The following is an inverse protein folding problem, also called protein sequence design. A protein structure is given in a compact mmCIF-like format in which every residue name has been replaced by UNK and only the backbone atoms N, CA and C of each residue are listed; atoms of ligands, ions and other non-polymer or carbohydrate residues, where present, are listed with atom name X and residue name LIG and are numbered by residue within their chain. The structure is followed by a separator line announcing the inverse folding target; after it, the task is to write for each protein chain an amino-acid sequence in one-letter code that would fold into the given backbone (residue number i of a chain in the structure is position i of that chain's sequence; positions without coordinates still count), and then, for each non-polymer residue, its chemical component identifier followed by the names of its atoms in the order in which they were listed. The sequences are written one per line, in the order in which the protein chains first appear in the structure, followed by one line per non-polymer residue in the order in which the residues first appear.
data_IF_031215420253
#
_entry.id   IF_031215420253
#
_cell.length_a   1.000
_cell.length_b   1.000
_cell.length_c   1.000
_cell.angle_alpha   90.00
_cell.angle_beta   90.00
_cell.angle_gamma   90.00
#
_symmetry.space_group_name_H-M   'P 1'
#
loop_
_entity.id
_entity.type
_entity.pdbx_description
1 polymer ?
#
# COMPACT_ATOMS: atom_id res chain seq x y z
N UNK A 1 32.75 -38.19 12.72
CA UNK A 1 32.88 -39.56 12.25
C UNK A 1 33.69 -40.19 11.70
N UNK A 2 34.19 -39.51 10.34
CA UNK A 2 35.30 -40.84 10.05
C UNK A 2 37.06 -41.02 10.87
N UNK A 3 37.14 -39.95 11.19
CA UNK A 3 38.46 -39.45 12.08
C UNK A 3 37.91 -40.69 13.70
N UNK A 4 36.43 -40.83 13.83
CA UNK A 4 36.09 -41.90 15.03
C UNK A 4 36.26 -43.18 14.47
N UNK A 5 35.65 -43.33 13.12
CA UNK A 5 35.58 -44.79 12.75
C UNK A 5 37.23 -45.69 12.53
N UNK A 6 37.88 -44.45 11.80
CA UNK A 6 39.37 -45.19 11.57
C UNK A 6 39.99 -45.46 12.77
N UNK A 7 39.65 -44.89 13.82
CA UNK A 7 40.22 -45.59 15.36
C UNK A 7 40.07 -47.20 15.82
N UNK A 8 38.78 -47.73 14.92
CA UNK A 8 38.51 -48.95 15.19
C UNK A 8 39.31 -49.87 14.39
N UNK A 9 40.31 -50.87 14.30
CA UNK A 9 41.09 -51.76 14.04
C UNK A 9 40.23 -52.52 12.99
N UNK A 10 38.80 -53.03 13.26
CA UNK A 10 37.83 -53.86 12.84
C UNK A 10 37.81 -52.68 11.31
N UNK A 11 37.25 -51.55 11.19
CA UNK A 11 37.47 -51.38 10.42
C UNK A 11 38.43 -50.67 9.25
N UNK A 12 39.50 -50.22 9.80
CA UNK A 12 40.72 -50.39 9.08
C UNK A 12 40.95 -51.53 8.53
N UNK A 13 40.85 -52.44 9.28
CA UNK A 13 41.02 -54.06 8.57
C UNK A 13 40.14 -54.44 7.10
N UNK A 14 38.99 -53.51 7.27
CA UNK A 14 37.51 -54.06 5.97
C UNK A 14 37.94 -52.98 5.18
N UNK A 15 38.50 -52.00 5.65
CA UNK A 15 38.66 -50.77 4.39
C UNK A 15 40.01 -50.78 3.44
N UNK A 16 40.04 -52.05 3.20
CA UNK A 16 41.25 -52.25 2.24
C UNK A 16 41.31 -51.99 1.02
N UNK A 17 39.80 -51.89 0.42
CA UNK A 17 39.93 -51.95 -1.40
C UNK A 17 39.35 -50.55 -1.45
N UNK A 18 39.30 -50.09 -2.87
CA UNK A 18 39.04 -48.51 -3.11
C UNK A 18 37.25 -48.56 -3.14
N UNK A 19 36.27 -49.34 -3.28
CA UNK A 19 35.69 -49.81 -2.76
C UNK A 19 34.60 -49.73 -1.55
N UNK A 20 35.30 -50.51 -0.74
CA UNK A 20 35.48 -50.65 0.54
C UNK A 20 35.27 -48.97 1.32
N UNK A 21 36.66 -48.25 0.76
CA UNK A 21 37.09 -46.77 1.28
C UNK A 21 35.60 -46.17 0.87
N UNK A 22 35.28 -46.27 -0.24
CA UNK A 22 34.20 -45.23 -0.62
C UNK A 22 33.20 -45.57 -0.16
N UNK A 23 32.34 -46.42 0.25
CA UNK A 23 30.92 -47.42 0.80
C UNK A 23 31.44 -46.66 2.36
N UNK A 24 33.14 -46.45 3.27
CA UNK A 24 32.81 -45.94 4.25
C UNK A 24 32.59 -44.77 4.67
N UNK A 25 33.30 -44.04 3.04
CA UNK A 25 32.99 -42.31 3.47
C UNK A 25 31.28 -42.51 3.18
N UNK A 26 30.78 -42.89 2.22
CA UNK A 26 28.85 -42.77 2.20
C UNK A 26 28.50 -43.04 3.30
N UNK A 27 28.93 -44.57 4.65
CA UNK A 27 28.09 -44.10 5.41
C UNK A 27 28.51 -43.44 6.31
N UNK A 28 30.05 -42.40 6.28
CA UNK A 28 30.05 -41.21 7.37
C UNK A 28 29.28 -40.11 6.77
N UNK A 29 28.21 -39.97 5.53
CA UNK A 29 27.72 -38.83 5.15
C UNK A 29 26.45 -38.98 5.77
N UNK A 30 25.84 -40.24 6.71
CA UNK A 30 24.63 -40.29 6.99
C UNK A 30 24.47 -39.31 7.86
N UNK A 31 23.56 -38.58 7.63
CA UNK A 31 23.18 -37.03 8.82
C UNK A 31 22.78 -37.57 9.85
N UNK A 32 22.99 -37.06 11.15
CA UNK A 32 22.61 -37.12 12.40
C UNK A 32 21.42 -36.02 12.65
N UNK A 33 20.22 -36.60 11.95
CA UNK A 33 18.82 -35.90 11.98
C UNK A 33 18.63 -35.17 13.78
N UNK A 34 18.77 -36.26 14.41
CA UNK A 34 18.20 -36.28 15.78
C UNK A 34 19.06 -35.55 17.12
N UNK A 35 20.28 -35.09 16.33
CA UNK A 35 21.74 -34.43 16.92
C UNK A 35 21.72 -35.53 18.35
N UNK A 36 21.56 -36.87 18.10
CA UNK A 36 22.11 -37.58 19.40
C UNK A 36 23.65 -37.15 19.80
N UNK A 37 23.74 -37.58 21.02
CA UNK A 37 25.11 -37.70 21.76
C UNK A 37 26.12 -38.32 20.40
N UNK A 38 27.29 -37.68 20.09
CA UNK A 38 28.25 -38.43 18.98
C UNK A 38 28.43 -40.00 18.96
N UNK A 39 28.45 -40.48 20.51
CA UNK A 39 28.28 -41.85 20.78
C UNK A 39 27.72 -42.84 20.30
N UNK A 40 26.54 -41.84 20.24
CA UNK A 40 24.90 -43.13 19.61
C UNK A 40 25.31 -43.02 18.18
N UNK A 41 25.65 -41.69 17.66
CA UNK A 41 25.70 -41.50 16.03
C UNK A 41 26.78 -42.58 15.50
N UNK A 42 27.70 -42.30 16.24
CA UNK A 42 29.01 -43.04 15.78
C UNK A 42 29.11 -44.57 15.74
N UNK A 43 27.88 -45.32 17.01
CA UNK A 43 27.70 -46.24 16.96
C UNK A 43 26.61 -47.03 15.78
N UNK A 44 26.13 -46.24 15.79
CA UNK A 44 25.18 -46.88 14.26
C UNK A 44 25.89 -46.41 12.94
N UNK A 45 26.68 -45.56 13.21
CA UNK A 45 28.00 -45.66 11.92
C UNK A 45 28.62 -46.88 11.41
N UNK A 46 29.06 -46.92 12.59
CA UNK A 46 30.35 -48.09 13.01
C UNK A 46 29.01 -50.05 12.34
N UNK A 47 28.05 -49.99 13.12
CA UNK A 47 27.27 -51.13 12.88
C UNK A 47 27.17 -51.29 11.42
N UNK A 48 26.01 -50.19 10.96
CA UNK A 48 25.84 -49.93 9.55
C UNK A 48 27.16 -50.34 8.47
N UNK A 49 27.91 -50.04 8.93
CA UNK A 49 29.68 -50.34 7.86
C UNK A 49 30.28 -51.85 8.10
N UNK A 50 29.74 -52.14 9.80
CA UNK A 50 29.81 -53.35 9.82
C UNK A 50 29.46 -54.64 8.78
N UNK A 51 27.65 -54.04 8.90
CA UNK A 51 26.70 -55.00 7.64
C UNK A 51 27.07 -54.62 6.61
N UNK A 52 27.44 -53.52 5.87
CA UNK A 52 28.03 -53.51 4.30
C UNK A 52 29.37 -54.21 4.04
N UNK A 53 30.23 -54.42 5.43
CA UNK A 53 31.65 -54.68 4.99
C UNK A 53 31.68 -56.25 4.77
N UNK A 54 30.25 -57.20 5.13
CA UNK A 54 30.64 -58.62 6.23
C UNK A 54 29.10 -59.14 5.40
N UNK A 55 29.38 -60.03 5.02
CA UNK A 55 28.53 -61.17 4.33
C UNK A 55 27.98 -60.85 3.04
N UNK A 56 26.56 -60.33 2.72
CA UNK A 56 25.96 -60.07 1.39
C UNK A 56 26.31 -58.48 1.68
N UNK A 57 27.07 -57.96 1.97
CA UNK A 57 27.38 -56.60 2.05
C UNK A 57 26.09 -55.36 1.97
N UNK A 58 24.65 -56.20 3.19
CA UNK A 58 23.58 -55.44 3.11
C UNK A 58 23.46 -55.16 4.64
N UNK A 59 22.79 -54.37 5.14
CA UNK A 59 21.94 -54.20 6.40
C UNK A 59 20.11 -55.47 6.07
N UNK A 60 20.88 -56.39 7.11
CA UNK A 60 19.66 -56.91 7.70
C UNK A 60 18.25 -56.15 7.99
N UNK A 61 17.01 -56.79 7.14
CA UNK A 61 15.89 -56.72 7.62
C UNK A 61 14.95 -56.39 8.61
N UNK A 62 15.59 -57.55 9.18
CA UNK A 62 15.35 -57.53 10.54
C UNK A 62 15.72 -56.58 11.59
N UNK A 63 16.68 -56.40 11.15
CA UNK A 63 17.58 -54.80 11.92
C UNK A 63 16.93 -53.85 12.00
N UNK A 64 16.58 -53.35 10.63
CA UNK A 64 15.73 -52.36 9.94
C UNK A 64 14.18 -52.33 10.75
N UNK A 65 13.68 -53.45 11.10
CA UNK A 65 12.81 -53.59 11.52
C UNK A 65 12.60 -53.53 12.93
N UNK A 66 13.30 -54.04 13.57
CA UNK A 66 13.23 -53.60 15.51
C UNK A 66 13.37 -52.21 15.07
N UNK A 67 14.06 -51.11 14.66
CA UNK A 67 13.94 -49.83 14.50
C UNK A 67 12.56 -49.31 14.07
N UNK A 68 12.33 -49.27 13.23
CA UNK A 68 10.95 -49.03 12.50
C UNK A 68 9.98 -49.28 13.99
N UNK A 69 9.83 -50.25 14.53
CA UNK A 69 8.42 -50.75 15.47
C UNK A 69 9.03 -49.93 16.71
N UNK A 70 10.31 -49.79 16.77
CA UNK A 70 10.21 -48.72 17.80
C UNK A 70 9.65 -47.06 18.18
N UNK A 71 10.25 -46.58 16.36
CA UNK A 71 9.90 -45.42 16.09
C UNK A 71 7.97 -45.37 16.02
N UNK A 72 7.47 -46.41 15.65
CA UNK A 72 5.97 -46.24 14.87
C UNK A 72 5.30 -45.76 15.68
N UNK A 73 5.45 -45.67 16.81
CA UNK A 73 4.55 -45.15 18.53
C UNK A 73 4.13 -44.09 18.36
N UNK A 74 3.02 -43.53 17.99
CA UNK A 74 2.64 -42.32 17.74
C UNK A 74 2.39 -41.56 19.41
N UNK A 75 2.01 -42.11 20.37
CA UNK A 75 1.79 -41.32 21.63
C UNK A 75 3.13 -41.16 21.98
N UNK A 76 3.07 -39.86 22.84
CA UNK A 76 4.16 -39.10 23.96
C UNK A 76 3.59 -37.35 23.56
N UNK A 77 4.60 -37.30 23.82
CA UNK A 77 4.79 -35.32 24.20
C UNK A 77 5.37 -35.10 22.60
N UNK A 78 5.02 -33.82 22.29
CA UNK A 78 5.92 -32.78 20.64
C UNK A 78 7.19 -33.62 20.83
N UNK A 79 8.03 -32.98 22.48
CA UNK A 79 9.51 -33.33 22.07
C UNK A 79 10.04 -34.86 21.60
N UNK A 80 8.55 -35.91 22.18
CA UNK A 80 9.07 -37.22 22.31
C UNK A 80 8.52 -37.19 20.59
N UNK A 81 7.68 -36.84 19.93
CA UNK A 81 7.29 -37.16 18.45
C UNK A 81 8.23 -36.50 17.85
N UNK A 82 8.89 -35.29 18.38
CA UNK A 82 9.44 -34.73 17.33
C UNK A 82 10.70 -35.68 16.86
N UNK A 83 11.54 -36.22 17.99
CA UNK A 83 12.45 -36.74 18.23
C UNK A 83 12.30 -37.87 17.63
N UNK A 84 11.04 -38.93 17.69
CA UNK A 84 11.30 -39.99 16.99
C UNK A 84 11.33 -39.66 15.35
N UNK A 85 10.37 -38.57 14.97
CA UNK A 85 10.78 -37.55 13.60
C UNK A 85 11.96 -37.62 13.01
N UNK A 86 12.59 -37.04 13.67
CA UNK A 86 14.43 -36.94 13.67
C UNK A 86 14.89 -38.45 13.40
N UNK A 87 14.96 -39.64 14.31
CA UNK A 87 15.30 -40.72 14.05
C UNK A 87 14.75 -41.29 12.51
N UNK A 88 13.56 -40.87 12.31
CA UNK A 88 12.99 -41.76 11.37
C UNK A 88 13.52 -41.44 10.05
N UNK A 89 14.04 -39.98 9.80
CA UNK A 89 14.50 -39.82 8.41
C UNK A 89 16.10 -40.36 8.66
N UNK A 90 16.89 -40.69 9.28
CA UNK A 90 18.35 -41.23 9.41
C UNK A 90 17.52 -42.51 8.71
N UNK A 91 16.73 -43.30 8.85
CA UNK A 91 16.61 -44.46 8.28
C UNK A 91 15.82 -44.27 6.92
N UNK A 92 15.21 -42.98 6.25
CA UNK A 92 14.85 -42.83 5.33
C UNK A 92 15.77 -42.44 4.44
N UNK A 93 16.94 -42.30 5.00
CA UNK A 93 18.46 -41.56 4.58
C UNK A 93 19.13 -42.82 3.80
N UNK A 94 18.92 -44.08 4.76
CA UNK A 94 19.56 -45.77 4.84
C UNK A 94 18.68 -46.04 4.11
N UNK A 95 17.27 -45.89 3.70
CA UNK A 95 16.55 -46.71 2.62
C UNK A 95 16.91 -46.01 1.02
N UNK A 96 17.05 -45.04 1.34
CA UNK A 96 17.32 -44.53 -0.95
C UNK A 96 18.87 -44.99 -1.17
N UNK A 97 19.70 -46.36 -0.06
CA UNK A 97 21.17 -46.03 -0.49
C UNK A 97 20.30 -47.76 -1.64
N UNK A 98 20.68 -47.37 -2.66
CA UNK A 98 20.22 -48.84 -3.53
C UNK A 98 20.80 -49.83 -3.14
N UNK A 99 21.82 -50.45 -3.12
CA UNK A 99 22.74 -50.98 -2.83
C UNK A 99 22.97 -51.62 -1.15
N UNK A 100 22.22 -50.82 -0.17
CA UNK A 100 22.36 -51.32 0.97
C UNK A 100 21.17 -52.12 1.55
N UNK A 101 20.20 -52.11 1.10
CA UNK A 101 19.00 -53.02 1.24
C UNK A 101 18.74 -54.30 0.51
N UNK A 102 18.21 -55.32 1.16
CA UNK A 102 17.32 -56.49 0.46
C UNK A 102 15.97 -55.65 -0.95
N UNK A 103 14.95 -55.17 -0.02
CA UNK A 103 14.27 -54.48 -0.61
C UNK A 103 14.56 -52.91 0.08
N UNK A 104 15.29 -52.35 -1.33
CA UNK A 104 15.31 -50.94 -0.54
C UNK A 104 13.81 -49.97 -0.92
N UNK A 105 12.85 -50.56 -1.53
CA UNK A 105 11.50 -49.78 -2.03
C UNK A 105 10.61 -50.21 -0.85
N UNK A 106 10.27 -51.58 -0.27
CA UNK A 106 9.87 -51.49 0.64
C UNK A 106 9.93 -50.95 1.89
N UNK A 107 11.52 -50.94 2.10
CA UNK A 107 11.81 -49.61 3.73
C UNK A 107 11.79 -48.13 3.33
N UNK A 108 11.81 -48.45 2.03
CA UNK A 108 11.49 -46.64 1.49
C UNK A 108 9.67 -46.38 1.86
N UNK A 109 9.05 -46.98 1.41
CA UNK A 109 7.37 -46.82 1.57
C UNK A 109 7.05 -47.09 3.36
N UNK A 110 7.75 -47.72 4.01
CA UNK A 110 7.75 -47.87 5.30
C UNK A 110 8.37 -47.01 6.31
N UNK A 111 9.48 -46.42 6.17
CA UNK A 111 9.94 -44.89 6.57
C UNK A 111 9.20 -43.87 6.37
N UNK A 112 8.69 -43.72 5.29
CA UNK A 112 7.67 -42.71 4.68
C UNK A 112 5.97 -42.94 5.66
N UNK A 113 5.50 -44.17 5.59
CA UNK A 113 4.23 -44.19 5.94
C UNK A 113 4.43 -43.92 7.82
N UNK A 114 5.19 -43.88 8.14
CA UNK A 114 5.78 -44.17 9.85
C UNK A 114 6.38 -42.31 9.96
N UNK A 115 6.70 -41.71 9.02
CA UNK A 115 7.00 -40.45 9.00
C UNK A 115 5.83 -39.40 9.22
N UNK A 116 4.95 -39.77 8.15
CA UNK A 116 3.83 -39.64 8.25
C UNK A 116 2.61 -39.73 9.10
N UNK A 117 2.62 -40.82 9.90
CA UNK A 117 1.79 -41.18 11.20
C UNK A 117 2.55 -40.22 12.24
N UNK A 118 3.50 -40.39 12.48
CA UNK A 118 4.28 -39.32 13.36
C UNK A 118 4.22 -37.74 13.59
N UNK A 119 4.04 -36.95 11.84
CA UNK A 119 4.04 -36.42 11.47
C UNK A 119 2.44 -35.77 11.83
N UNK A 120 1.14 -36.34 12.05
CA UNK A 120 -0.31 -36.26 11.63
C UNK A 120 -0.38 -36.12 13.19
N UNK A 121 0.23 -37.13 14.14
CA UNK A 121 0.03 -37.09 15.67
C UNK A 121 1.04 -35.88 16.27
N UNK A 122 1.88 -35.11 15.81
CA UNK A 122 2.70 -33.59 16.34
C UNK A 122 2.36 -32.89 15.90
N UNK A 123 1.29 -32.83 14.89
CA UNK A 123 -0.10 -32.07 14.44
C UNK A 123 -0.71 -31.78 15.10
N UNK A 124 -1.70 -32.72 15.64
CA UNK A 124 -2.22 -32.91 16.82
C UNK A 124 -2.36 -32.82 17.79
N UNK A 125 -0.75 -33.07 18.36
CA UNK A 125 -0.41 -32.97 19.60
C UNK A 125 -0.06 -31.25 19.83
N UNK A 126 0.44 -30.53 18.80
CA UNK A 126 -0.07 -29.12 18.83
C UNK A 126 -0.83 -28.17 18.71
N UNK A 127 -1.88 -28.98 17.87
CA UNK A 127 -3.12 -27.73 17.75
C UNK A 127 -3.88 -28.42 19.21
N UNK A 128 -3.65 -29.32 20.20
CA UNK A 128 -4.20 -29.82 21.46
C UNK A 128 -3.53 -28.55 22.35
N UNK A 129 -2.42 -28.38 22.35
CA UNK A 129 -1.64 -27.75 23.17
C UNK A 129 -2.00 -26.27 22.98
N UNK A 130 -2.20 -25.34 21.97
CA UNK A 130 -3.20 -24.61 21.76
C UNK A 130 -4.03 -24.30 22.41
N UNK A 131 -4.62 -25.41 22.01
CA UNK A 131 -6.50 -25.16 22.63
C UNK A 131 -6.54 -25.32 24.38
N UNK A 132 -5.77 -26.24 24.85
CA UNK A 132 -5.40 -26.16 26.33
C UNK A 132 -5.04 -25.09 26.76
N UNK A 133 -3.77 -24.22 26.58
CA UNK A 133 -3.61 -23.59 27.33
C UNK A 133 -4.40 -22.13 27.30
N UNK A 134 -4.95 -21.90 25.98
CA UNK A 134 -5.84 -21.01 25.92
C UNK A 134 -7.26 -21.43 26.91
N UNK A 135 -7.95 -22.38 26.79
CA UNK A 135 -8.65 -23.35 27.34
C UNK A 135 -8.52 -23.18 28.96
N UNK A 136 -7.36 -23.09 29.65
CA UNK A 136 -7.34 -23.22 31.31
C UNK A 136 -7.50 -21.66 31.78
N UNK A 137 -7.21 -20.92 30.69
CA UNK A 137 -6.81 -19.57 31.12
C UNK A 137 -8.75 -19.06 31.09
N UNK A 138 -9.38 -19.32 30.37
CA UNK A 138 -10.63 -19.04 30.33
C UNK A 138 -11.56 -19.47 30.84
N UNK A 139 -11.24 -20.94 31.67
CA UNK A 139 -11.83 -21.70 32.53
C UNK A 139 -12.10 -21.11 33.55
N UNK A 140 -10.56 -20.75 33.98
CA UNK A 140 -10.73 -20.06 35.30
C UNK A 140 -10.94 -19.18 35.77
N UNK A 141 -11.17 -17.97 34.82
CA UNK A 141 -11.71 -16.52 35.13
C UNK A 141 -13.25 -16.66 35.01
N UNK A 142 -13.81 -17.84 34.14
CA UNK A 142 -15.32 -17.92 34.22
C UNK A 142 -16.26 -18.46 35.21
N UNK A 143 -15.31 -19.23 35.41
CA UNK A 143 -15.22 -20.33 37.55
C UNK A 143 -14.94 -19.05 38.30
N UNK A 144 -14.21 -17.78 38.34
CA UNK A 144 -14.15 -16.70 39.21
C UNK A 144 -15.12 -15.39 39.01
N UNK A 145 -16.21 -15.68 37.93
CA UNK A 145 -16.97 -14.02 37.92
C UNK A 145 -15.89 -13.13 38.25
N UNK A 146 -14.70 -12.97 37.72
CA UNK A 146 -14.12 -12.00 37.28
C UNK A 146 -14.03 -11.16 36.14
N UNK A 147 -14.16 -9.74 36.49
CA UNK A 147 -13.90 -8.66 35.34
C UNK A 147 -12.99 -9.13 34.63
N UNK A 148 -12.88 -9.72 33.22
CA UNK A 148 -11.58 -9.81 32.19
C UNK A 148 -10.96 -8.17 32.19
N UNK A 149 -9.74 -7.87 32.39
CA UNK A 149 -8.51 -7.21 32.27
C UNK A 149 -8.21 -7.09 30.49
N UNK A 150 -8.92 -5.94 30.12
CA UNK A 150 -8.67 -5.74 28.68
C UNK A 150 -7.99 -4.26 28.31
N UNK A 151 -6.56 -4.37 28.03
CA UNK A 151 -6.20 -3.00 27.48
C UNK A 151 -5.85 -2.95 26.16
N UNK A 152 -5.94 -1.58 25.59
CA UNK A 152 -5.02 -1.52 24.07
C UNK A 152 -3.69 -0.91 24.35
N UNK A 153 -3.08 -0.89 23.68
CA UNK A 153 -1.41 -0.74 23.84
C UNK A 153 -1.30 1.13 22.40
N UNK A 154 0.32 1.48 23.12
CA UNK A 154 0.35 2.15 21.86
C UNK A 154 0.32 2.22 20.52
N UNK A 155 0.12 0.96 20.11
CA UNK A 155 0.77 0.55 19.27
C UNK A 155 -0.48 0.52 18.25
N UNK A 156 -1.79 0.35 19.35
CA UNK A 156 -3.02 0.16 18.79
C UNK A 156 -3.30 -1.58 19.02
N UNK A 157 -2.46 -2.38 19.58
CA UNK A 157 -2.78 -3.85 19.78
C UNK A 157 -4.04 -3.77 20.95
N UNK A 158 -5.23 -4.75 20.95
CA UNK A 158 -5.85 -4.98 21.49
C UNK A 158 -5.35 -6.64 22.54
N UNK A 159 -5.43 -6.18 23.23
CA UNK A 159 -5.29 -7.26 24.47
C UNK A 159 -6.02 -7.68 25.56
N UNK A 160 -7.03 -8.62 26.14
CA UNK A 160 -7.77 -9.09 26.67
C UNK A 160 -6.58 -10.66 27.85
N UNK A 161 -6.58 -10.33 28.94
CA UNK A 161 -5.80 -11.20 30.12
C UNK A 161 -4.35 -11.22 29.29
N UNK A 162 -3.59 -9.95 28.49
CA UNK A 162 -2.63 -10.26 28.24
C UNK A 162 -2.45 -10.90 26.54
N UNK A 163 -3.79 -11.51 26.21
CA UNK A 163 -3.54 -12.19 24.91
C UNK A 163 -4.01 -11.50 23.84
N UNK A 164 -3.63 -11.44 22.66
CA UNK A 164 -3.74 -10.51 21.79
C UNK A 164 -5.32 -10.88 20.63
N UNK A 165 -5.83 -10.23 20.98
CA UNK A 165 -7.83 -10.36 20.16
C UNK A 165 -8.00 -9.50 18.59
N UNK A 166 -6.76 -8.79 18.23
CA UNK A 166 -6.79 -7.56 17.19
C UNK A 166 -6.09 -6.27 17.54
N UNK A 167 -6.24 -5.46 16.33
CA UNK A 167 -5.59 -4.10 16.31
C UNK A 167 -6.26 -3.14 15.80
N UNK A 168 -6.41 -1.95 16.95
CA UNK A 168 -7.65 -0.85 16.49
C UNK A 168 -6.33 0.46 15.90
N UNK A 169 -6.44 0.44 14.34
CA UNK A 169 -5.81 1.13 13.73
C UNK A 169 -7.15 2.61 13.78
N UNK A 170 -6.49 3.90 13.90
CA UNK A 170 -7.12 5.03 13.71
C UNK A 170 -8.47 4.94 14.66
N UNK A 171 -9.66 4.61 14.11
CA UNK A 171 -10.90 4.53 15.27
C UNK A 171 -11.42 3.26 14.08
N UNK A 172 -11.08 2.54 13.58
CA UNK A 172 -11.25 1.03 13.12
C UNK A 172 -10.53 0.28 13.76
N UNK A 173 -11.31 -0.81 14.01
CA UNK A 173 -10.54 -2.22 14.98
C UNK A 173 -10.73 -3.44 14.08
N UNK A 174 -9.34 -3.99 13.63
CA UNK A 174 -9.32 -5.11 12.92
C UNK A 174 -9.36 -6.29 13.91
N UNK A 175 -10.25 -7.79 13.90
CA UNK A 175 -10.01 -8.48 15.24
C UNK A 175 -9.19 -9.77 14.86
N UNK A 176 -8.36 -10.27 15.58
CA UNK A 176 -7.65 -11.50 14.74
C UNK A 176 -9.05 -12.44 15.09
N UNK A 177 -8.70 -13.21 13.43
CA UNK A 177 -9.84 -14.23 13.29
C UNK A 177 -8.95 -15.62 13.67
N UNK A 178 -7.73 -15.71 14.20
CA UNK A 178 -7.30 -16.80 14.68
C UNK A 178 -8.00 -16.65 16.43
N UNK A 179 -8.44 -16.52 16.71
CA UNK A 179 -9.80 -16.23 17.77
C UNK A 179 -10.71 -17.23 17.76
N UNK A 180 -11.29 -18.04 16.52
CA UNK A 180 -12.71 -18.83 15.93
C UNK A 180 -13.11 -20.14 16.89
N UNK A 181 -12.34 -19.91 18.08
CA UNK A 181 -12.41 -21.43 19.36
C UNK A 181 -13.13 -20.96 20.39
N UNK A 182 -13.66 -22.23 21.25
CA UNK A 182 -15.11 -21.62 22.26
C UNK A 182 -14.27 -20.77 23.33
N UNK A 183 -14.82 -19.31 23.69
CA UNK A 183 -14.46 -18.67 24.33
C UNK A 183 -14.39 -17.13 23.46
N UNK A 184 -14.38 -17.34 22.04
CA UNK A 184 -14.43 -16.52 21.64
C UNK A 184 -15.18 -15.07 21.72
N UNK A 185 -16.46 -15.07 21.90
CA UNK A 185 -17.77 -14.09 22.49
C UNK A 185 -17.21 -13.47 23.76
N UNK A 186 -16.62 -14.28 24.70
CA UNK A 186 -16.52 -13.60 26.24
C UNK A 186 -15.19 -12.77 25.93
N UNK A 187 -14.19 -13.15 25.12
CA UNK A 187 -12.96 -12.24 24.79
C UNK A 187 -13.54 -10.98 24.23
N UNK A 188 -14.29 -11.08 22.95
CA UNK A 188 -15.15 -9.98 21.98
C UNK A 188 -15.64 -9.42 22.72
N UNK A 189 -16.53 -9.80 23.95
CA UNK A 189 -17.17 -8.82 25.14
C UNK A 189 -16.21 -8.09 25.88
N UNK A 190 -14.80 -8.55 26.29
CA UNK A 190 -14.02 -7.70 27.34
C UNK A 190 -13.53 -6.62 26.06
N UNK A 191 -13.14 -7.30 24.72
CA UNK A 191 -12.52 -6.22 24.40
C UNK A 191 -13.06 -4.91 23.44
N UNK A 192 -14.80 -5.12 23.45
CA UNK A 192 -15.46 -4.50 23.41
C UNK A 192 -15.73 -3.07 24.14
N UNK A 193 -16.00 -3.50 25.25
CA UNK A 193 -16.04 -2.54 26.57
C UNK A 193 -14.60 -2.07 26.61
N UNK A 194 -13.38 -1.91 26.15
CA UNK A 194 -12.07 -1.05 26.33
C UNK A 194 -12.07 -0.43 25.04
N UNK A 195 -12.58 -0.80 23.99
CA UNK A 195 -12.50 -0.42 22.75
C UNK A 195 -13.44 0.87 22.31
N UNK A 196 -14.85 0.49 22.82
CA UNK A 196 -15.48 1.53 22.98
C UNK A 196 -15.30 2.63 23.56
N UNK A 197 -14.29 2.92 24.70
CA UNK A 197 -13.73 3.75 25.76
C UNK A 197 -12.52 4.34 24.68
N UNK A 198 -11.21 3.97 24.24
CA UNK A 198 -10.82 3.91 23.27
C UNK A 198 -11.38 4.66 22.23
N UNK A 199 -11.88 4.59 21.27
CA UNK A 199 -12.67 4.94 20.18
C UNK A 199 -13.08 5.98 20.50
N UNK A 200 -14.14 6.41 21.74
CA UNK A 200 -14.45 7.24 22.42
C UNK A 200 -13.46 8.67 22.82
N UNK A 201 -12.18 8.67 22.81
CA UNK A 201 -11.16 8.54 23.54
C UNK A 201 -10.67 9.54 22.48
N UNK A 202 -10.09 8.49 20.96
CA UNK A 202 -9.35 8.83 20.03
C UNK A 202 -10.68 9.67 18.91
N UNK A 203 -12.03 9.66 19.26
CA UNK A 203 -12.60 10.41 18.07
C UNK A 203 -13.03 12.14 18.97
N UNK A 204 -13.06 12.07 20.38
CA UNK A 204 -12.87 13.15 21.09
C UNK A 204 -11.87 14.02 20.59
N UNK A 205 -10.43 13.30 20.46
CA UNK A 205 -9.37 14.15 19.93
C UNK A 205 -9.41 14.79 18.71
N UNK A 206 -10.37 13.86 17.57
CA UNK A 206 -10.31 14.02 16.29
C UNK A 206 -11.59 15.23 16.66
N UNK A 207 -12.38 15.28 17.07
CA UNK A 207 -13.07 16.24 17.01
C UNK A 207 -12.61 17.56 17.52
N UNK A 208 -11.68 17.57 17.74
CA UNK A 208 -11.05 19.31 18.09
C UNK A 208 -9.77 18.96 17.75
N UNK A 209 -9.50 18.14 16.57
CA UNK A 209 -8.07 17.88 15.58
C UNK A 209 -7.56 19.84 14.99
N UNK A 210 -6.54 19.63 15.36
CA UNK A 210 -5.85 21.22 14.36
C UNK A 210 -5.94 21.03 13.03
N UNK A 211 -5.75 22.20 12.16
CA UNK A 211 -5.17 22.06 10.46
C UNK A 211 -4.65 20.84 10.27
N UNK A 212 -3.49 20.64 11.20
CA UNK A 212 -2.04 20.00 10.07
C UNK A 212 -2.25 18.62 10.98
N UNK A 213 -3.17 18.55 11.50
CA UNK A 213 -3.23 16.54 11.70
C UNK A 213 -4.09 16.15 10.75
N UNK A 214 -5.33 17.06 10.04
CA UNK A 214 -5.96 16.16 8.61
C UNK A 214 -5.20 16.42 7.68
N UNK A 215 -5.48 15.26 7.21
CA UNK A 215 -4.80 15.70 5.52
C UNK A 215 -5.89 14.76 4.17
N UNK A 216 -6.15 15.59 3.94
CA UNK A 216 -6.88 15.27 2.46
C UNK A 216 -6.29 14.10 1.44
N UNK A 217 -6.60 13.26 0.90
CA UNK A 217 -5.66 12.49 0.25
C UNK A 217 -6.44 12.78 -1.03
N UNK A 218 -5.26 12.08 -1.86
CA UNK A 218 -6.16 11.95 -3.37
C UNK A 218 -6.75 10.65 -3.88
N UNK A 219 -7.76 9.67 -2.74
CA UNK A 219 -8.33 8.92 -3.22
C UNK A 219 -9.88 9.27 -2.29
N UNK A 220 -9.84 10.72 -2.33
CA UNK A 220 -10.82 11.61 -1.62
C UNK A 220 -11.29 11.29 -0.15
N UNK A 221 -9.93 10.47 0.82
CA UNK A 221 -10.68 10.54 1.94
C UNK A 221 -9.64 11.67 2.78
N UNK A 222 -10.32 11.60 3.75
CA UNK A 222 -9.70 12.14 4.86
C UNK A 222 -8.97 11.77 5.86
N UNK A 223 -7.58 12.12 6.23
CA UNK A 223 -6.78 10.98 6.92
C UNK A 223 -6.20 11.72 8.67
N UNK A 224 -6.36 11.49 9.67
CA UNK A 224 -6.16 11.26 11.24
C UNK A 224 -5.27 10.35 11.58
N UNK A 225 -4.04 11.01 12.61
CA UNK A 225 -3.04 9.80 12.80
C UNK A 225 -2.81 8.80 12.28
N UNK A 226 -2.62 8.82 11.35
CA UNK A 226 -1.65 8.14 10.26
C UNK A 226 -3.25 6.85 9.64
N UNK A 227 -4.53 7.36 10.07
CA UNK A 227 -5.44 6.36 9.45
C UNK A 227 -6.70 6.75 8.77
N UNK A 228 -7.49 6.14 7.79
CA UNK A 228 -8.42 7.19 7.02
C UNK A 228 -9.83 7.35 8.22
N UNK A 229 -10.82 8.34 8.14
CA UNK A 229 -11.67 8.67 9.50
C UNK A 229 -12.75 9.16 8.23
N UNK A 230 -12.85 9.50 7.14
CA UNK A 230 -14.02 9.75 6.70
C UNK A 230 -13.87 9.72 4.98
N UNK A 231 -14.70 9.40 4.07
CA UNK A 231 -14.81 9.49 2.55
C UNK A 231 -15.11 10.93 1.97
N UNK A 232 -14.93 11.99 1.24
CA UNK A 232 -15.72 12.75 1.00
C UNK A 232 -16.42 12.73 -0.40
N UNK A 233 -17.87 13.09 -0.77
CA UNK A 233 -18.75 13.08 -1.77
C UNK A 233 -18.87 14.69 -2.04
N UNK A 234 -19.62 14.36 -3.18
CA UNK A 234 -19.63 15.77 -4.15
C UNK A 234 -21.30 16.01 -3.14
N UNK A 235 -21.23 17.67 -3.08
CA UNK A 235 -21.54 18.59 -2.03
C UNK A 235 -22.81 18.81 -2.62
N UNK A 236 -23.34 20.40 -1.93
CA UNK A 236 -24.71 21.21 -3.04
C UNK A 236 -23.97 21.84 -3.92
N UNK A 237 -22.64 22.63 -3.80
CA UNK A 237 -21.75 23.08 -5.09
C UNK A 237 -20.31 22.60 -5.00
N UNK A 238 -19.25 23.12 -6.08
CA UNK A 238 -18.11 22.46 -6.52
C UNK A 238 -17.28 23.10 -5.17
N UNK A 239 -17.88 24.04 -4.40
CA UNK A 239 -16.61 24.19 -3.05
C UNK A 239 -17.41 23.85 -1.96
N UNK A 240 -18.22 23.18 -1.77
CA UNK A 240 -18.99 22.81 -0.56
C UNK A 240 -19.40 21.12 -0.53
N UNK A 241 -17.51 20.07 -0.84
CA UNK A 241 -17.96 18.65 -0.34
C UNK A 241 -18.24 18.19 0.98
N UNK A 242 -19.38 17.69 0.47
CA UNK A 242 -19.20 16.36 1.64
C UNK A 242 -18.80 15.84 2.44
N UNK A 243 -18.50 15.45 3.71
CA UNK A 243 -18.01 14.82 4.48
C UNK A 243 -18.59 13.38 4.98
N UNK A 244 -18.52 12.15 4.64
CA UNK A 244 -19.65 11.29 5.71
C UNK A 244 -18.06 9.88 6.40
N UNK A 245 -18.52 10.24 7.44
CA UNK A 245 -17.50 9.14 8.38
C UNK A 245 -17.81 8.05 8.01
N UNK A 246 -16.33 6.96 7.86
CA UNK A 246 -16.46 5.57 7.35
C UNK A 246 -17.05 5.29 9.30
N UNK A 247 -17.62 3.47 9.10
CA UNK A 247 -18.16 2.99 9.51
C UNK A 247 -17.02 2.51 10.69
N UNK A 248 -17.15 3.25 12.09
CA UNK A 248 -16.93 2.71 13.06
C UNK A 248 -17.53 2.29 14.03
N UNK A 249 -17.09 1.11 14.26
CA UNK A 249 -18.06 -0.02 15.50
C UNK A 249 -16.96 1.07 16.32
N UNK A 250 -18.72 0.84 17.74
CA UNK A 250 -18.37 1.14 19.00
C UNK A 250 -18.33 3.06 19.26
N UNK A 251 -18.46 3.53 18.16
CA UNK A 251 -18.84 5.01 17.84
C UNK A 251 -20.26 5.39 18.24
N UNK A 252 -20.55 6.29 19.18
CA UNK A 252 -22.04 6.88 19.43
C UNK A 252 -22.03 7.32 18.31
N UNK A 253 -23.81 7.68 18.24
CA UNK A 253 -23.74 8.50 17.52
C UNK A 253 -23.80 10.01 17.62
N UNK A 254 -23.85 10.47 19.11
CA UNK A 254 -23.68 11.71 19.16
C UNK A 254 -22.20 12.29 18.84
N UNK A 255 -21.58 11.02 19.46
CA UNK A 255 -19.95 11.52 19.09
C UNK A 255 -19.55 11.86 17.54
N UNK A 256 -20.20 10.96 17.13
CA UNK A 256 -20.27 10.24 15.33
C UNK A 256 -20.33 11.91 14.59
N UNK A 257 -21.70 12.53 15.22
CA UNK A 257 -22.21 13.92 14.41
C UNK A 257 -21.19 14.89 15.07
N UNK A 258 -20.68 14.96 16.20
CA UNK A 258 -19.60 15.66 16.26
C UNK A 258 -18.41 15.46 15.63
N UNK A 259 -17.43 14.72 15.77
CA UNK A 259 -16.77 14.41 14.54
C UNK A 259 -16.88 14.94 13.46
N UNK A 260 -18.30 14.21 12.52
CA UNK A 260 -18.70 14.67 11.15
C UNK A 260 -18.60 15.88 10.94
N UNK A 261 -19.37 17.07 12.06
CA UNK A 261 -19.12 18.60 12.23
C UNK A 261 -18.13 19.05 11.77
N UNK A 262 -17.03 18.45 12.74
CA UNK A 262 -15.96 19.09 12.60
C UNK A 262 -14.61 18.74 11.77
N UNK A 263 -15.45 17.30 10.95
CA UNK A 263 -14.38 17.45 9.55
C UNK A 263 -15.01 18.28 8.41
N UNK A 264 -16.20 18.55 8.55
CA UNK A 264 -16.90 19.26 7.70
C UNK A 264 -16.31 20.75 7.80
N UNK A 265 -16.16 21.36 8.92
CA UNK A 265 -16.08 22.62 9.05
C UNK A 265 -14.30 22.85 9.00
N UNK A 266 -13.48 21.66 8.77
CA UNK A 266 -12.01 21.66 8.84
C UNK A 266 -12.07 21.98 7.15
N UNK A 267 -12.58 20.82 6.41
CA UNK A 267 -12.61 20.65 5.37
C UNK A 267 -13.36 22.36 4.34
N UNK A 268 -14.33 22.98 5.03
CA UNK A 268 -14.76 24.10 4.25
C UNK A 268 -13.23 25.06 4.65
N UNK A 269 -12.77 25.25 6.04
CA UNK A 269 -11.63 25.79 6.20
C UNK A 269 -10.70 25.57 5.52
N UNK A 270 -10.16 24.24 4.97
CA UNK A 270 -8.91 24.19 3.90
C UNK A 270 -9.10 24.22 2.53
N UNK A 271 -10.19 24.54 2.09
CA UNK A 271 -10.50 24.82 0.65
C UNK A 271 -10.91 26.56 1.02
N UNK A 272 -11.67 27.01 1.94
CA UNK A 272 -11.52 28.43 1.98
C UNK A 272 -9.96 29.00 2.25
N UNK A 273 -8.73 28.75 2.70
CA UNK A 273 -7.86 29.25 3.02
C UNK A 273 -6.97 28.80 1.72
N UNK A 274 -7.23 27.68 0.68
CA UNK A 274 -6.46 27.73 -0.33
C UNK A 274 -7.14 28.40 -2.06
N UNK A 275 -8.62 28.58 -1.98
CA UNK A 275 -9.28 29.10 -2.87
C UNK A 275 -9.85 30.26 -2.48
N UNK A 276 -8.86 31.30 -1.09
CA UNK A 276 -9.14 32.52 -0.90
C UNK A 276 -9.73 33.89 -1.50
N UNK A 277 -8.52 33.47 -2.92
CA UNK A 277 -8.95 34.87 -3.92
C UNK A 277 -10.69 34.38 -5.21
N UNK A 278 -10.38 33.33 -4.67
CA UNK A 278 -12.18 32.79 -5.47
C UNK A 278 -13.33 33.66 -4.55
N UNK A 279 -13.28 33.20 -2.80
CA UNK A 279 -14.28 33.85 -1.84
C UNK A 279 -13.82 35.40 -1.80
N UNK A 280 -12.96 36.20 -2.48
CA UNK A 280 -13.09 37.17 -1.77
C UNK A 280 -13.45 37.99 -3.24
N UNK A 281 -13.36 37.70 -4.77
CA UNK A 281 -13.51 37.63 -5.88
C UNK A 281 -15.12 37.98 -5.36
N UNK A 282 -15.94 36.60 -4.97
CA UNK A 282 -17.39 36.48 -5.03
C UNK A 282 -17.43 37.49 -3.99
N UNK A 283 -17.03 37.71 -2.94
CA UNK A 283 -17.65 39.07 -1.78
C UNK A 283 -17.67 40.39 -2.48
N UNK A 284 -16.81 40.44 -3.58
CA UNK A 284 -17.65 41.87 -4.58
C UNK A 284 -18.37 41.47 -5.59
N UNK A 285 -19.94 42.56 -5.49
CA UNK A 285 -20.64 43.00 -6.32
C UNK A 285 -20.64 43.67 -7.09
N UNK A 286 -21.11 42.59 -8.55
CA UNK A 286 -20.64 42.93 -9.94
C UNK A 286 -22.00 42.87 -10.62
N UNK A 287 -22.39 43.63 -11.80
CA UNK A 287 -23.62 43.76 -12.13
C UNK A 287 -22.97 43.39 -13.67
N UNK A 288 -24.54 43.08 -14.61
CA UNK A 288 -24.22 42.75 -16.00
C UNK A 288 -23.35 41.97 -16.45
N UNK A 289 -22.82 42.43 -17.38
CA UNK A 289 -21.75 40.91 -18.32
C UNK A 289 -20.84 40.43 -17.19
N UNK A 290 -20.22 41.56 -16.08
CA UNK A 290 -19.03 41.35 -15.35
C UNK A 290 -19.54 40.26 -14.25
N UNK A 291 -20.55 39.95 -13.88
CA UNK A 291 -21.67 39.16 -12.91
C UNK A 291 -21.50 38.15 -13.76
N UNK A 292 -21.64 38.02 -14.61
CA UNK A 292 -21.68 36.35 -15.51
C UNK A 292 -20.40 35.77 -15.67
N UNK A 293 -19.17 36.66 -16.20
CA UNK A 293 -18.14 36.55 -16.20
C UNK A 293 -17.65 35.72 -14.65
N UNK A 294 -17.91 36.60 -13.78
CA UNK A 294 -17.38 35.70 -12.20
C UNK A 294 -18.60 34.61 -11.87
N UNK A 295 -19.38 34.61 -12.53
CA UNK A 295 -20.14 33.13 -12.04
C UNK A 295 -19.63 31.74 -13.18
N UNK A 296 -19.45 31.96 -14.24
CA UNK A 296 -18.71 31.42 -15.41
C UNK A 296 -17.39 31.37 -14.54
N UNK A 297 -16.56 32.01 -13.91
CA UNK A 297 -15.55 31.59 -13.53
C UNK A 297 -15.64 30.86 -11.94
N UNK A 298 -16.88 30.87 -11.13
CA UNK A 298 -17.00 30.06 -10.07
C UNK A 298 -17.24 28.99 -10.66
N UNK A 299 -17.57 28.59 -11.76
CA UNK A 299 -18.09 27.33 -12.06
C UNK A 299 -16.57 26.00 -12.85
N UNK A 300 -16.05 27.21 -12.99
CA UNK A 300 -14.74 26.81 -13.82
C UNK A 300 -13.32 26.45 -12.18
N UNK A 301 -14.08 26.71 -10.88
CA UNK A 301 -12.91 27.33 -10.13
C UNK A 301 -12.32 28.10 -10.31
N UNK A 302 -12.05 29.29 -11.50
CA UNK A 302 -10.85 30.08 -11.41
C UNK A 302 -10.31 30.17 -12.58
N UNK A 303 -10.24 29.52 -13.88
CA UNK A 303 -10.22 29.13 -14.97
C UNK A 303 -11.67 28.89 -15.99
N UNK A 304 -11.91 29.80 -16.71
CA UNK A 304 -12.40 29.38 -17.89
C UNK A 304 -11.98 29.83 -19.33
N UNK A 305 -12.70 28.80 -20.40
CA UNK A 305 -11.90 28.80 -21.47
C UNK A 305 -12.61 30.64 -22.24
N UNK A 306 -11.54 31.58 -22.86
CA UNK A 306 -11.93 32.88 -23.15
C UNK A 306 -13.00 32.73 -24.41
N UNK A 307 -13.07 31.30 -25.13
CA UNK A 307 -13.93 31.71 -26.69
C UNK A 307 -15.22 31.22 -25.77
N UNK A 308 -15.21 30.79 -24.54
CA UNK A 308 -16.72 30.15 -23.67
C UNK A 308 -17.33 31.90 -23.41
N UNK A 309 -16.25 32.49 -23.15
CA UNK A 309 -17.11 34.12 -22.36
C UNK A 309 -16.47 35.30 -23.05
N UNK A 310 -16.41 35.11 -24.38
CA UNK A 310 -15.75 35.84 -25.82
C UNK A 310 -16.81 37.22 -25.33
N UNK A 311 -18.16 37.13 -25.87
CA UNK A 311 -18.72 38.05 -25.93
C UNK A 311 -18.72 38.93 -24.59
N UNK A 312 -19.02 38.09 -23.23
CA UNK A 312 -19.12 39.06 -21.79
C UNK A 312 -17.42 39.52 -21.72
N UNK A 313 -16.33 39.62 -22.21
CA UNK A 313 -15.13 39.90 -21.83
C UNK A 313 -15.28 41.13 -23.11
N UNK A 314 -15.60 41.29 -24.26
CA UNK A 314 -15.49 42.36 -25.23
C UNK A 314 -16.53 43.71 -24.97
N UNK A 315 -17.69 42.79 -24.63
CA UNK A 315 -18.55 43.87 -23.78
C UNK A 315 -18.26 44.41 -22.28
N UNK A 316 -17.31 43.96 -21.28
CA UNK A 316 -16.96 44.62 -20.01
C UNK A 316 -16.12 46.00 -20.39
N UNK A 317 -16.78 46.83 -19.58
CA UNK A 317 -16.59 48.49 -19.64
C UNK A 317 -15.13 48.40 -18.83
N UNK A 318 -14.41 49.98 -18.83
CA UNK A 318 -12.87 49.64 -18.40
C UNK A 318 -12.88 49.72 -16.73
N UNK A 319 -14.09 50.02 -16.12
CA UNK A 319 -14.66 50.03 -14.96
C UNK A 319 -14.49 48.93 -14.31
N UNK A 320 -14.83 47.74 -14.51
CA UNK A 320 -15.06 46.67 -14.49
C UNK A 320 -13.85 45.72 -14.84
N UNK A 321 -13.11 45.87 -15.97
CA UNK A 321 -11.77 45.53 -16.26
C UNK A 321 -11.33 45.82 -15.23
N UNK A 322 -10.93 47.36 -15.05
CA UNK A 322 -9.46 47.80 -13.66
C UNK A 322 -10.44 47.45 -12.37
N UNK A 323 -11.71 46.95 -12.16
CA UNK A 323 -11.77 45.85 -10.65
C UNK A 323 -11.16 44.77 -10.75
N UNK A 324 -11.83 43.71 -11.96
CA UNK A 324 -11.00 42.05 -12.23
C UNK A 324 -10.09 42.30 -11.62
N UNK A 325 -8.76 43.11 -12.57
CA UNK A 325 -7.37 43.11 -12.69
C UNK A 325 -7.27 43.25 -10.96
N UNK A 326 -7.98 44.28 -10.26
CA UNK A 326 -7.53 44.51 -8.91
C UNK A 326 -7.47 43.02 -7.89
N UNK A 327 -8.75 42.42 -8.18
CA UNK A 327 -8.46 41.08 -7.85
C UNK A 327 -8.10 40.01 -8.33
N UNK A 328 -7.05 40.28 -8.77
CA UNK A 328 -6.29 39.01 -9.86
C UNK A 328 -6.43 38.30 -10.51
N UNK A 329 -8.10 38.24 -11.28
CA UNK A 329 -8.12 38.48 -12.69
C UNK A 329 -7.03 38.41 -13.93
N UNK A 330 -7.01 37.50 -14.70
CA UNK A 330 -6.71 37.92 -15.96
C UNK A 330 -7.24 37.81 -17.16
N UNK A 331 -7.50 38.81 -17.96
CA UNK A 331 -8.14 38.79 -19.11
C UNK A 331 -7.32 38.46 -20.33
N UNK A 332 -7.02 36.85 -20.13
CA UNK A 332 -5.79 36.33 -21.27
C UNK A 332 -6.35 35.94 -22.50
N UNK A 333 -4.96 35.38 -23.37
CA UNK A 333 -5.39 35.38 -24.69
C UNK A 333 -6.67 33.99 -24.69
N UNK A 334 -5.90 33.18 -24.29
CA UNK A 334 -6.86 31.58 -24.35
C UNK A 334 -8.24 31.28 -23.39
N UNK A 335 -7.39 32.13 -21.98
CA UNK A 335 -8.39 31.93 -20.76
C UNK A 335 -8.53 32.65 -20.02
N UNK A 336 -9.76 33.17 -19.32
CA UNK A 336 -10.10 33.97 -18.35
C UNK A 336 -9.53 33.22 -17.34
N UNK A 337 -8.84 33.79 -16.05
CA UNK A 337 -8.19 32.92 -14.95
C UNK A 337 -7.32 33.68 -13.52
N UNK A 338 -7.63 33.23 -12.73
CA UNK A 338 -7.20 33.78 -11.37
C UNK A 338 -5.83 33.44 -11.12
N UNK A 339 -4.87 34.74 -11.53
CA UNK A 339 -3.34 34.05 -11.28
C UNK A 339 -3.33 33.86 -10.03
N UNK A 340 -3.28 33.48 -9.09
CA UNK A 340 -3.27 33.66 -7.63
C UNK A 340 -3.41 32.15 -7.19
N UNK A 341 -4.46 31.42 -8.45
CA UNK A 341 -4.59 30.06 -7.87
C UNK A 341 -3.64 29.23 -9.04
N UNK A 342 -2.56 29.83 -9.53
CA UNK A 342 -2.02 28.49 -10.74
C UNK A 342 -1.08 28.27 -9.76
N UNK A 343 -0.63 28.50 -8.31
CA UNK A 343 0.29 27.91 -7.23
C UNK A 343 -0.23 26.05 -7.32
N UNK A 344 1.01 25.50 -6.90
CA UNK A 344 0.87 23.87 -6.75
C UNK A 344 0.06 23.53 -6.16
N UNK A 345 0.17 24.18 -4.50
CA UNK A 345 -1.00 23.24 -3.66
C UNK A 345 -2.64 24.19 -3.68
N UNK A 346 -2.50 24.81 -4.46
CA UNK A 346 -3.87 25.49 -4.69
C UNK A 346 -4.49 25.11 -6.16
N UNK A 347 -3.79 24.59 -7.11
CA UNK A 347 -4.31 23.31 -8.20
C UNK A 347 -4.61 22.20 -8.10
N UNK A 348 -3.67 21.69 -6.43
CA UNK A 348 -4.03 20.43 -6.06
C UNK A 348 -5.39 20.27 -5.32
N UNK A 349 -6.52 21.01 -5.17
CA UNK A 349 -7.17 21.56 -4.10
C UNK A 349 -7.91 21.54 -5.41
N UNK A 350 -8.23 22.79 -6.62
CA UNK A 350 -8.77 22.79 -8.03
C UNK A 350 -9.42 21.26 -8.52
N UNK A 351 -8.00 20.31 -8.12
CA UNK A 351 -8.04 19.16 -9.17
C UNK A 351 -9.02 18.54 -8.53
N UNK A 352 -8.63 18.46 -7.33
CA UNK A 352 -9.67 16.93 -5.92
C UNK A 352 -11.27 17.90 -6.20
N UNK A 353 -11.38 18.74 -5.96
CA UNK A 353 -13.27 19.87 -5.76
C UNK A 353 -13.27 19.13 -7.40
N UNK A 354 -13.01 19.41 -8.18
CA UNK A 354 -13.23 18.74 -9.94
C UNK A 354 -13.40 17.66 -9.88
N UNK A 355 -12.53 16.53 -8.92
CA UNK A 355 -12.40 15.05 -9.50
C UNK A 355 -14.03 14.62 -8.77
N UNK A 356 -14.39 15.12 -7.29
CA UNK A 356 -15.31 14.63 -6.56
C UNK A 356 -16.77 15.10 -7.18
N UNK A 357 -16.90 16.29 -7.96
CA UNK A 357 -17.97 15.95 -9.53
C UNK A 357 -17.97 15.42 -10.58
N UNK A 358 -17.08 14.82 -11.27
CA UNK A 358 -16.83 13.81 -11.75
C UNK A 358 -15.97 12.73 -11.77
N UNK A 359 -16.91 11.74 -11.37
CA UNK A 359 -16.30 10.26 -11.15
C UNK A 359 -16.08 9.43 -12.24
N UNK A 360 -14.44 9.19 -11.96
CA UNK A 360 -13.80 8.46 -13.71
C UNK A 360 -13.59 7.48 -12.56
N UNK A 361 -13.77 6.01 -13.26
CA UNK A 361 -13.11 5.33 -13.03
C UNK A 361 -11.57 5.32 -12.97
N UNK A 362 -10.72 5.50 -13.69
CA UNK A 362 -9.41 6.24 -14.04
C UNK A 362 -9.03 7.75 -13.71
N UNK A 363 -8.73 8.06 -12.56
CA UNK A 363 -8.14 9.72 -12.60
C UNK A 363 -6.68 9.77 -13.31
N UNK A 364 -6.35 10.39 -14.34
CA UNK A 364 -5.20 11.13 -14.59
C UNK A 364 -4.14 11.58 -13.80
N UNK A 365 -2.92 10.92 -13.53
CA UNK A 365 -2.12 11.53 -12.73
C UNK A 365 -1.83 12.74 -12.84
N UNK A 366 -1.88 14.09 -11.81
CA UNK A 366 -1.28 15.30 -11.66
C UNK A 366 0.17 15.18 -12.60
N UNK A 367 -0.10 16.56 -13.32
CA UNK A 367 1.77 16.27 -13.68
C UNK A 367 2.23 16.80 -12.59
N UNK A 368 3.64 16.68 -12.27
CA UNK A 368 4.50 17.27 -11.40
C UNK A 368 4.69 18.61 -11.01
N UNK A 369 4.69 18.77 -9.52
CA UNK A 369 4.29 20.71 -9.17
C UNK A 369 5.76 21.13 -10.19
N UNK A 370 5.24 22.54 -10.08
CA UNK A 370 5.80 22.96 -11.40
C UNK A 370 6.13 23.30 -12.70
N UNK A 371 6.05 21.73 -13.54
CA UNK A 371 5.43 21.09 -14.44
C UNK A 371 4.93 22.41 -15.65
N UNK A 372 5.42 22.81 -16.77
CA UNK A 372 5.12 23.73 -17.61
C UNK A 372 4.44 23.40 -18.27
N UNK A 373 4.99 22.19 -19.23
CA UNK A 373 3.89 21.62 -20.54
C UNK A 373 4.08 19.97 -20.03
N UNK A 374 2.95 19.24 -20.62
CA UNK A 374 2.92 17.95 -20.79
C UNK A 374 2.72 17.54 -21.99
N UNK A 375 3.33 16.46 -22.32
CA UNK A 375 2.43 15.69 -23.62
C UNK A 375 0.32 15.03 -23.21
N UNK A 376 0.04 15.52 -24.42
CA UNK A 376 -1.25 14.73 -24.37
C UNK A 376 -1.49 13.35 -24.22
N UNK A 377 -1.36 12.31 -23.29
CA UNK A 377 -2.16 11.28 -23.74
C UNK A 377 -3.31 10.82 -24.21
N UNK A 378 -3.67 10.14 -25.31
CA UNK A 378 -4.86 10.19 -26.36
C UNK A 378 -6.16 9.88 -25.16
N UNK A 379 -7.11 10.86 -24.87
CA UNK A 379 -8.31 10.38 -24.24
C UNK A 379 -8.63 11.60 -22.92
N UNK A 380 -7.21 12.33 -22.50
CA UNK A 380 -7.91 13.41 -21.89
C UNK A 380 -8.64 14.12 -22.10
N UNK A 381 -9.70 14.46 -21.32
CA UNK A 381 -10.68 15.78 -21.42
C UNK A 381 -9.94 17.04 -21.37
N UNK A 382 -10.79 18.19 -21.95
CA UNK A 382 -10.49 19.07 -21.98
C UNK A 382 -10.65 20.13 -20.33
N UNK A 383 -12.16 19.59 -20.12
CA UNK A 383 -12.37 20.13 -18.77
C UNK A 383 -11.17 19.48 -17.80
N UNK A 384 -10.93 18.43 -17.69
CA UNK A 384 -9.79 17.67 -16.77
C UNK A 384 -8.61 18.42 -16.70
N UNK A 385 -7.78 18.68 -17.92
CA UNK A 385 -6.55 19.75 -18.13
C UNK A 385 -7.09 21.30 -17.33
N UNK A 386 -8.30 21.89 -17.73
CA UNK A 386 -8.77 23.00 -17.27
C UNK A 386 -8.35 23.09 -15.77
N UNK A 387 -9.31 21.67 -15.05
CA UNK A 387 -9.09 21.77 -13.51
C UNK A 387 -7.58 21.87 -13.22
N UNK A 388 -6.86 20.99 -13.92
CA UNK A 388 -5.47 21.31 -13.19
C UNK A 388 -4.58 22.01 -13.52
N UNK A 389 -5.13 23.27 -14.21
CA UNK A 389 -4.66 24.68 -14.95
C UNK A 389 -3.96 24.54 -16.12
N UNK A 390 -3.73 23.50 -16.97
CA UNK A 390 -3.54 23.58 -18.24
C UNK A 390 -4.58 23.83 -19.16
N UNK A 391 -4.38 24.02 -20.58
CA UNK A 391 -4.79 24.21 -21.85
C UNK A 391 -4.23 23.11 -22.96
N UNK A 392 -5.41 22.50 -23.49
CA UNK A 392 -4.74 21.79 -24.67
C UNK A 392 -4.41 22.77 -25.75
N UNK A 393 -3.35 23.01 -26.32
CA UNK A 393 -2.90 23.85 -27.38
C UNK A 393 -1.49 22.87 -28.40
N UNK A 394 -1.58 22.82 -29.64
CA UNK A 394 -0.64 22.25 -30.22
C UNK A 394 -0.50 20.44 -30.36
N UNK A 395 -1.27 19.82 -29.54
CA UNK A 395 -0.98 18.79 -29.07
C UNK A 395 -0.33 18.04 -28.09
N UNK A 396 0.18 19.44 -27.18
CA UNK A 396 0.61 19.44 -25.49
C UNK A 396 -0.60 20.05 -24.65
N UNK A 397 -0.08 20.06 -23.90
CA UNK A 397 -0.76 21.07 -22.30
C UNK A 397 -0.31 21.67 -21.85
N UNK A 398 -0.50 22.93 -21.72
CA UNK A 398 0.46 24.03 -21.25
C UNK A 398 -0.32 24.77 -20.18
N UNK A 399 0.58 25.03 -19.13
CA UNK A 399 0.01 25.95 -18.00
C UNK A 399 -0.48 27.04 -18.37
N UNK A 400 -1.92 27.66 -17.77
CA UNK A 400 -2.71 28.54 -18.37
C UNK A 400 -1.72 29.53 -18.12
N UNK A 401 -1.17 30.14 -17.06
CA UNK A 401 -0.59 31.13 -17.03
C UNK A 401 1.24 31.93 -17.37
N UNK A 402 1.52 30.52 -18.13
CA UNK A 402 2.98 30.29 -19.18
C UNK A 402 2.43 30.61 -20.19
N UNK A 403 0.84 29.75 -20.92
CA UNK A 403 0.60 30.09 -22.33
C UNK A 403 -0.26 31.36 -22.51
N UNK A 404 -0.39 32.15 -21.68
CA UNK A 404 -0.78 33.57 -21.02
C UNK A 404 0.41 34.79 -21.82
N UNK A 405 1.66 34.17 -20.83
CA UNK A 405 2.25 34.58 -21.06
C UNK A 405 3.36 34.70 -22.58
N UNK A 406 3.50 33.57 -23.13
CA UNK A 406 4.12 33.26 -24.44
C UNK A 406 2.88 34.53 -25.55
N UNK A 407 1.59 34.06 -25.64
CA UNK A 407 0.88 34.51 -26.06
C UNK A 407 0.72 36.10 -26.29
N UNK A 408 1.21 36.35 -25.10
CA UNK A 408 1.69 37.69 -25.11
C UNK A 408 2.95 38.40 -25.83
N UNK A 409 3.75 37.69 -25.51
CA UNK A 409 5.15 37.68 -26.31
C UNK A 409 5.06 37.64 -27.88
N UNK A 410 4.71 36.62 -28.17
CA UNK A 410 4.21 36.79 -29.59
C UNK A 410 3.02 37.31 -29.68
N UNK A 411 2.33 38.01 -29.84
CA UNK A 411 1.31 39.00 -30.13
C UNK A 411 2.11 40.45 -30.41
N UNK A 412 2.96 40.91 -29.28
CA UNK A 412 3.42 42.00 -29.17
C UNK A 412 4.51 41.90 -30.12
N UNK A 413 6.05 40.68 -30.68
CA UNK A 413 6.69 40.67 -31.42
C UNK A 413 5.64 40.42 -32.82
N UNK A 414 4.58 39.90 -33.26
CA UNK A 414 3.75 40.18 -34.51
C UNK A 414 2.63 41.64 -34.93
N UNK A 415 2.25 42.32 -33.83
CA UNK A 415 2.51 43.45 -33.76
C UNK A 415 3.32 44.66 -34.80
N UNK A 416 4.03 43.88 -34.61
CA UNK A 416 5.40 44.99 -35.75
C UNK A 416 5.54 44.12 -37.38
N UNK A 417 4.21 43.07 -37.36
CA UNK A 417 4.57 42.20 -38.66
C UNK A 417 5.91 40.94 -38.03
N UNK A 418 6.19 39.82 -39.59
CA UNK A 418 6.50 38.83 -38.98
C UNK A 418 7.51 38.46 -38.03
N UNK A 419 7.56 37.35 -37.00
CA UNK A 419 8.65 37.73 -36.12
C UNK A 419 9.49 36.48 -36.15
N UNK A 420 10.25 36.38 -35.35
CA UNK A 420 11.48 34.95 -35.09
C UNK A 420 11.22 34.53 -33.75
N UNK A 421 11.03 33.78 -33.19
CA UNK A 421 10.83 32.99 -31.81
C UNK A 421 12.17 33.78 -30.88
N UNK A 422 12.11 34.45 -29.80
CA UNK A 422 13.39 34.97 -29.09
C UNK A 422 13.60 33.92 -28.54
N UNK A 423 14.95 34.20 -27.24
CA UNK A 423 15.53 33.13 -26.66
C UNK A 423 14.36 33.27 -25.35
N UNK A 424 13.89 34.04 -25.20
CA UNK A 424 12.74 34.44 -23.67
C UNK A 424 11.73 33.38 -23.95
N UNK A 425 10.38 33.37 -25.25
CA UNK A 425 9.62 32.56 -26.04
C UNK A 425 10.43 30.98 -25.35
N UNK A 426 11.23 30.80 -26.12
CA UNK A 426 11.91 29.24 -25.93
C UNK A 426 11.85 28.55 -23.99
N UNK A 427 12.51 29.51 -23.72
CA UNK A 427 12.81 29.14 -22.26
C UNK A 427 11.24 29.26 -21.33
N UNK A 428 10.00 29.84 -21.61
CA UNK A 428 8.94 29.53 -21.08
C UNK A 428 8.07 28.32 -20.83
N UNK A 429 8.80 27.19 -22.25
CA UNK A 429 7.96 25.96 -21.98
C UNK A 429 8.38 25.12 -21.76
N UNK A 430 9.89 25.43 -21.81
CA UNK A 430 10.74 24.02 -21.71
C UNK A 430 10.84 23.53 -22.42
N UNK A 431 10.15 23.33 -24.05
CA UNK A 431 10.19 22.40 -25.37
C UNK A 431 11.04 23.05 -25.98
N UNK A 432 11.48 21.71 -26.86
CA UNK A 432 12.62 22.40 -27.77
C UNK A 432 11.82 23.08 -28.65
N UNK A 433 12.38 23.55 -30.39
CA UNK A 433 12.11 24.48 -31.16
C UNK A 433 10.89 23.84 -31.70
N UNK A 434 10.75 22.57 -31.89
CA UNK A 434 9.32 21.79 -32.77
C UNK A 434 8.16 21.96 -32.19
N UNK A 435 8.63 21.59 -30.41
CA UNK A 435 7.43 21.71 -29.57
C UNK A 435 7.04 23.55 -29.31
N UNK A 436 7.81 23.96 -29.47
CA UNK A 436 7.42 25.32 -29.33
C UNK A 436 6.83 26.08 -31.06
N UNK A 437 7.20 25.17 -31.77
CA UNK A 437 6.26 25.62 -33.07
C UNK A 437 4.83 24.88 -33.20
N UNK A 438 4.28 24.07 -32.64
CA UNK A 438 3.41 23.24 -32.54
C UNK A 438 2.50 24.15 -31.41
N UNK A 439 3.04 24.50 -30.27
CA UNK A 439 2.22 25.62 -29.66
C UNK A 439 1.86 26.61 -30.06
N UNK A 440 2.90 27.49 -31.31
CA UNK A 440 2.54 29.03 -31.64
C UNK A 440 1.45 28.17 -32.85
N UNK A 441 1.84 27.55 -33.69
CA UNK A 441 0.70 26.86 -34.82
C UNK A 441 -0.86 26.91 -34.16
N UNK A 442 -0.79 26.16 -32.77
CA UNK A 442 -1.87 25.65 -32.31
C UNK A 442 -2.28 27.05 -31.55
N UNK A 443 -1.81 28.41 -31.86
CA UNK A 443 -2.44 29.66 -31.03
C UNK A 443 -2.76 29.75 -32.13
N UNK A 444 -2.43 29.99 -33.45
CA UNK A 444 -2.99 30.07 -35.11
C UNK A 444 -2.08 31.10 -35.37
N UNK A 445 -0.88 30.78 -35.15
CA UNK A 445 0.22 31.77 -36.09
C UNK A 445 0.48 30.72 -36.70
N UNK A 446 1.30 31.58 -38.23
CA UNK A 446 1.62 30.87 -39.35
C UNK A 446 2.95 30.98 -39.10
N UNK A 447 3.68 30.05 -39.35
CA UNK A 447 4.94 29.22 -39.42
C UNK A 447 5.47 29.21 -40.97
N UNK A 448 6.72 30.32 -41.63
CA UNK A 448 7.29 30.33 -42.90
C UNK A 448 8.63 30.19 -42.68
N UNK A 449 9.40 28.98 -43.31
CA UNK A 449 10.61 28.90 -43.45
C UNK A 449 11.37 27.58 -43.03
N UNK A 450 12.73 27.43 -42.70
CA UNK A 450 13.09 26.24 -41.83
C UNK A 450 12.91 26.63 -40.70
N UNK A 451 12.91 25.62 -39.65
CA UNK A 451 12.53 25.59 -38.33
C UNK A 451 13.54 26.23 -37.57
N UNK A 452 14.77 26.16 -37.69
CA UNK A 452 15.88 27.10 -37.68
C UNK A 452 15.65 28.81 -37.41
N UNK A 453 14.70 29.08 -38.70
CA UNK A 453 15.12 30.55 -38.60
C UNK A 453 13.64 31.11 -39.02
N UNK A 454 12.38 30.08 -38.69
CA UNK A 454 10.95 30.13 -38.81
C UNK A 454 10.70 31.59 -38.18
N UNK A 455 10.15 32.37 -39.47
CA UNK A 455 8.97 33.12 -39.22
C UNK A 455 7.65 33.18 -39.18
N UNK A 456 7.32 33.73 -38.03
CA UNK A 456 5.70 33.46 -37.54
C UNK A 456 4.80 34.85 -38.03
N UNK A 457 3.56 34.61 -38.51
CA UNK A 457 2.66 35.73 -38.44
C UNK A 457 1.33 35.56 -37.76
#
# INVERSE_FOLDING_TARGET
ALQVLMADGDILDAAHSPAMVRRLWEVCCIPDFAKTMPEAHHRLLTRVFRFLSTGNGKVPADWIGRHMSRLSRTDGDIDTLAGRIAHVRTWTYISNQPEWLDDARHWQEKTRAVEDALSDALHAALTQRFVDRRTAVLYRSLKERRDLLAAVTGDGEVLVEGQYVGRLQGLKYEPDFAADMAGARTLRSAANRVLAREISRRANKLATAVRNEIIWQDDDTLWWDGAPVAQLSQGTNLMEPRVALLPFDHLDGSLRERVRQHLQAWLRSHIGAHLSPLNTMFSVKFEGLARGLIFQLREGLGIVSRAQVADMVSGLNGVDRAKLYRLGVRLGYQDVYLKALMRPARLQVRHRLWRLNQPMEEVPELPEPGRVTVDLVSGESDNLLAACGYRQVGGKAVRVDILDRLSGLAHNAGSSGPFIVDHQMMSLLGLDRAGLDKVLTGLGYEGSGELEQRRYN
#
